data_IF_343582140996
#
_entry.id   IF_343582140996
#
_cell.length_a   1.000
_cell.length_b   1.000
_cell.length_c   1.000
_cell.angle_alpha   90.00
_cell.angle_beta   90.00
_cell.angle_gamma   90.00
#
_symmetry.space_group_name_H-M   'P 1'
#
loop_
_entity.id
_entity.type
_entity.pdbx_description
1 polymer ?
#
# COMPACT_ATOMS: atom_id res chain seq x y z
N UNK A 1 31.37 11.71 -25.02
CA UNK A 1 31.31 11.82 -23.27
C UNK A 1 30.43 12.35 -23.14
N UNK A 2 29.25 12.68 -21.69
CA UNK A 2 28.28 13.08 -21.78
C UNK A 2 28.79 13.99 -20.54
N UNK A 3 28.66 15.05 -20.63
CA UNK A 3 29.70 16.00 -18.97
C UNK A 3 28.67 15.49 -18.12
N UNK A 4 27.46 15.35 -17.91
CA UNK A 4 26.58 14.67 -16.40
C UNK A 4 26.58 13.50 -16.23
N UNK A 5 27.65 12.67 -16.76
CA UNK A 5 27.65 11.23 -16.31
C UNK A 5 28.44 11.30 -14.60
N UNK A 6 29.14 12.45 -14.68
CA UNK A 6 30.32 12.42 -13.46
C UNK A 6 29.91 13.46 -12.39
N UNK A 7 28.16 13.69 -12.62
CA UNK A 7 27.69 14.87 -11.64
C UNK A 7 26.79 13.81 -10.30
N UNK A 8 27.23 14.15 -9.48
CA UNK A 8 26.52 12.93 -7.96
C UNK A 8 25.18 13.33 -8.06
N UNK A 9 24.56 12.43 -9.11
CA UNK A 9 22.58 12.16 -8.78
C UNK A 9 22.26 11.98 -7.86
N UNK A 10 21.75 12.76 -6.96
CA UNK A 10 20.77 11.97 -5.36
C UNK A 10 19.24 12.05 -6.02
N UNK A 11 18.55 11.05 -6.43
CA UNK A 11 16.99 10.86 -6.83
C UNK A 11 16.14 11.83 -5.63
N UNK A 12 15.48 12.85 -6.52
CA UNK A 12 14.81 13.56 -5.76
C UNK A 12 13.62 12.69 -4.92
N UNK A 13 13.31 11.74 -5.41
CA UNK A 13 12.89 11.08 -5.01
C UNK A 13 12.97 9.19 -4.92
N UNK A 14 12.99 8.41 -4.24
CA UNK A 14 13.33 6.90 -4.04
C UNK A 14 12.45 6.09 -3.42
N UNK A 15 12.03 4.97 -4.36
CA UNK A 15 10.89 3.80 -4.00
C UNK A 15 11.69 3.05 -3.66
N UNK A 16 11.45 2.04 -2.48
CA UNK A 16 11.89 0.61 -2.19
C UNK A 16 10.67 -0.14 -1.73
N UNK A 17 11.03 -1.50 -2.00
CA UNK A 17 9.57 -2.82 -1.97
C UNK A 17 10.50 -3.73 -1.36
N UNK A 18 10.03 -4.43 -0.32
CA UNK A 18 10.32 -5.59 0.31
C UNK A 18 9.30 -6.74 -0.13
N UNK A 19 9.21 -7.58 -0.74
CA UNK A 19 8.19 -8.77 -1.05
C UNK A 19 8.15 -9.95 -0.03
N UNK A 20 7.09 -10.24 -0.04
CA UNK A 20 7.08 -11.93 0.84
C UNK A 20 7.43 -12.78 -0.47
N UNK A 21 7.08 -13.86 0.58
CA UNK A 21 7.67 -14.96 -0.74
C UNK A 21 6.85 -15.57 -1.67
N UNK A 22 5.97 -14.51 -2.17
CA UNK A 22 4.96 -15.16 -3.29
C UNK A 22 5.32 -13.71 -4.41
N UNK A 23 6.28 -12.76 -3.81
CA UNK A 23 6.23 -11.69 -5.29
C UNK A 23 5.41 -10.64 -4.48
N UNK A 24 4.64 -10.75 -3.80
CA UNK A 24 3.72 -9.41 -3.23
C UNK A 24 4.42 -8.63 -2.09
N UNK A 25 4.03 -7.12 -2.46
CA UNK A 25 4.78 -6.28 -1.25
C UNK A 25 4.46 -6.29 -0.45
N UNK A 26 5.38 -6.13 0.98
CA UNK A 26 4.79 -6.83 2.06
C UNK A 26 5.02 -5.12 2.82
N UNK A 27 6.22 -4.55 1.97
CA UNK A 27 6.38 -3.00 2.73
C UNK A 27 7.29 -2.21 1.65
N UNK A 28 6.30 -0.55 1.37
CA UNK A 28 7.00 -0.17 0.90
C UNK A 28 7.61 1.21 1.69
N UNK A 29 8.80 1.40 1.15
CA UNK A 29 9.19 3.16 1.42
C UNK A 29 9.41 4.36 0.77
N UNK A 30 9.12 4.85 0.89
CA UNK A 30 9.19 6.60 -0.01
C UNK A 30 10.25 6.98 0.95
N UNK A 31 11.01 7.73 -0.14
CA UNK A 31 12.30 8.92 0.13
C UNK A 31 12.33 10.34 -0.34
N UNK A 32 12.26 10.90 0.17
CA UNK A 32 12.35 12.53 -0.31
C UNK A 32 13.77 13.05 -0.13
N UNK A 33 14.76 13.13 -0.66
CA UNK A 33 15.90 13.79 -0.09
C UNK A 33 16.65 13.14 0.76
N UNK A 34 16.75 11.81 0.66
CA UNK A 34 17.38 10.99 1.82
C UNK A 34 16.37 10.89 2.89
N UNK A 35 14.91 11.64 3.12
CA UNK A 35 14.58 11.43 4.23
C UNK A 35 12.97 10.88 3.84
N UNK A 36 12.77 9.12 5.03
CA UNK A 36 11.97 8.71 4.62
C UNK A 36 10.94 9.48 4.57
N UNK A 37 9.98 9.45 3.76
CA UNK A 37 8.35 10.33 3.97
C UNK A 37 7.48 9.72 4.10
N UNK A 38 7.25 8.26 3.75
CA UNK A 38 6.23 6.92 4.02
C UNK A 38 6.66 5.91 4.03
N UNK A 39 5.72 5.14 4.87
CA UNK A 39 5.93 3.98 4.76
C UNK A 39 4.79 2.80 4.63
N UNK A 40 4.47 2.29 4.00
CA UNK A 40 3.31 1.42 3.62
C UNK A 40 3.79 0.17 3.56
N UNK A 41 2.93 -1.13 4.77
CA UNK A 41 3.07 -2.36 5.02
C UNK A 41 1.84 -3.26 4.23
N UNK A 42 2.08 -3.86 3.95
CA UNK A 42 0.81 -4.76 3.08
C UNK A 42 0.64 -6.10 4.04
N UNK A 43 -0.52 -6.74 4.56
CA UNK A 43 -0.92 -7.24 5.11
C UNK A 43 -2.25 -8.55 4.41
N UNK A 44 -1.58 -9.52 4.34
CA UNK A 44 -2.15 -10.66 3.04
C UNK A 44 -2.62 -11.80 4.25
N UNK A 45 -3.68 -12.32 3.74
CA UNK A 45 -4.20 -13.70 4.16
C UNK A 45 -3.72 -14.85 3.55
N UNK A 46 -3.71 -16.41 3.92
CA UNK A 46 -3.24 -17.46 3.42
C UNK A 46 -3.22 -17.41 2.14
N UNK A 47 -4.54 -16.83 1.32
CA UNK A 47 -5.32 -16.93 0.45
C UNK A 47 -4.46 -15.94 -0.96
N UNK A 48 -3.12 -15.15 -0.07
CA UNK A 48 -2.42 -14.02 -0.48
C UNK A 48 -3.59 -13.12 -0.71
N UNK A 49 -4.57 -12.78 -0.19
CA UNK A 49 -5.61 -11.66 -0.53
C UNK A 49 -5.25 -10.55 0.03
N UNK A 50 -5.47 -9.22 -0.26
CA UNK A 50 -4.40 -7.89 0.73
C UNK A 50 -5.81 -7.74 1.63
N UNK A 51 -5.45 -8.04 2.86
CA UNK A 51 -6.30 -7.63 4.05
C UNK A 51 -6.18 -6.26 4.88
N UNK A 52 -5.07 -5.38 4.64
CA UNK A 52 -5.03 -4.30 4.96
C UNK A 52 -3.85 -3.67 4.59
N UNK A 53 -3.43 -2.16 3.70
CA UNK A 53 -2.73 -1.51 3.78
C UNK A 53 -2.23 -0.61 4.83
N UNK A 54 -1.57 -0.52 5.68
CA UNK A 54 -1.30 0.40 6.19
C UNK A 54 -0.14 1.87 5.97
N UNK A 55 -0.29 2.98 5.98
CA UNK A 55 0.28 3.92 4.93
C UNK A 55 0.66 4.76 6.78
N UNK A 56 2.29 4.68 7.19
CA UNK A 56 2.61 6.24 7.89
C UNK A 56 3.05 6.95 7.05
N UNK A 57 2.46 8.50 7.10
CA UNK A 57 3.43 9.41 6.34
C UNK A 57 4.34 10.34 7.33
N UNK A 58 5.39 9.96 7.53
CA UNK A 58 6.70 10.26 8.42
C UNK A 58 6.67 11.85 8.11
N UNK A 59 6.04 13.06 7.36
CA UNK A 59 6.07 14.18 7.62
C UNK A 59 4.95 14.65 8.38
N UNK A 60 4.00 14.13 8.02
CA UNK A 60 2.40 15.13 8.86
C UNK A 60 2.33 14.02 10.50
N UNK A 61 3.49 12.81 10.28
CA UNK A 61 2.54 11.98 11.29
C UNK A 61 1.16 11.44 11.15
N UNK A 62 0.83 11.19 10.43
CA UNK A 62 -0.57 10.69 10.22
C UNK A 62 -0.29 9.38 9.75
N UNK A 63 -1.54 8.36 10.17
CA UNK A 63 -1.58 7.56 9.91
C UNK A 63 -3.08 6.80 9.15
N UNK A 64 -2.77 6.30 7.59
CA UNK A 64 -3.70 6.04 7.06
C UNK A 64 -4.03 4.32 7.09
N UNK A 65 -5.27 3.77 6.92
CA UNK A 65 -5.50 2.30 7.09
C UNK A 65 -6.29 2.29 6.48
N UNK A 66 -6.46 1.26 5.47
CA UNK A 66 -7.09 0.56 4.34
C UNK A 66 -7.50 -0.71 4.49
N UNK A 67 -8.51 -1.50 5.28
CA UNK A 67 -8.73 -3.03 5.25
C UNK A 67 -10.02 -3.27 4.40
N UNK A 68 -9.35 -4.84 3.83
CA UNK A 68 -10.10 -4.97 2.60
C UNK A 68 -11.26 -6.90 3.28
N UNK A 69 -12.32 -6.59 2.68
CA UNK A 69 -13.27 -7.71 3.02
C UNK A 69 -13.28 -8.52 1.89
N UNK A 70 -13.30 -9.94 1.57
CA UNK A 70 -13.91 -10.77 0.13
C UNK A 70 -14.88 -11.64 0.68
N UNK A 71 -15.30 -11.75 -0.45
CA UNK A 71 -16.30 -13.10 -0.72
C UNK A 71 -15.54 -14.32 -0.82
N UNK A 72 -16.74 -15.84 -0.84
CA UNK A 72 -15.90 -16.56 -1.41
C UNK A 72 -15.43 -16.43 -2.42
N UNK A 73 -15.55 -15.83 -3.72
CA UNK A 73 -15.48 -15.80 -5.31
C UNK A 73 -14.21 -14.68 -5.26
N UNK A 74 -13.09 -14.43 -3.68
CA UNK A 74 -12.31 -13.65 -3.99
C UNK A 74 -12.67 -11.90 -4.52
N UNK A 75 -13.92 -12.05 -4.27
CA UNK A 75 -14.26 -10.14 -4.87
C UNK A 75 -14.07 -9.64 -3.72
N UNK A 76 -13.91 -8.73 -3.66
CA UNK A 76 -13.99 -7.83 -2.06
C UNK A 76 -15.09 -6.66 -2.18
N UNK A 77 -15.65 -7.24 -1.03
CA UNK A 77 -17.33 -6.89 -0.43
C UNK A 77 -17.12 -6.07 0.62
N UNK A 78 -16.37 -5.43 0.96
CA UNK A 78 -15.89 -4.36 1.88
C UNK A 78 -14.67 -3.46 2.06
N UNK A 79 -14.56 -2.54 2.03
CA UNK A 79 -13.62 -1.44 1.60
C UNK A 79 -13.72 -0.79 2.82
N UNK A 80 -12.92 -0.24 4.25
CA UNK A 80 -12.77 0.44 5.21
C UNK A 80 -11.51 1.12 5.14
N UNK A 81 -11.41 2.86 5.42
CA UNK A 81 -10.64 3.67 4.74
C UNK A 81 -11.06 4.06 6.74
N UNK A 82 -9.37 4.05 7.23
CA UNK A 82 -9.29 4.52 8.40
C UNK A 82 -8.19 5.61 7.95
N UNK A 83 -8.41 7.14 8.97
CA UNK A 83 -7.01 8.19 9.38
C UNK A 83 -6.75 8.36 10.55
N UNK A 84 -5.87 8.00 11.65
CA UNK A 84 -5.33 8.33 12.39
C UNK A 84 -6.40 7.37 13.54
N UNK A 85 -6.17 6.06 13.32
CA UNK A 85 -7.25 5.37 13.81
C UNK A 85 -9.03 5.32 13.74
N UNK A 86 -9.75 6.25 13.50
CA UNK A 86 -10.97 7.00 13.38
C UNK A 86 -10.90 6.24 11.88
N UNK A 87 -12.09 5.65 11.67
CA UNK A 87 -13.06 4.94 10.44
C UNK A 87 -13.77 6.45 9.75
N UNK A 88 -12.91 6.58 8.41
CA UNK A 88 -13.53 7.48 7.74
C UNK A 88 -15.01 7.48 6.83
N UNK A 89 -14.53 6.25 6.10
CA UNK A 89 -15.11 6.23 5.09
C UNK A 89 -15.18 4.45 5.09
N UNK A 90 -16.13 4.14 4.12
CA UNK A 90 -16.94 2.20 4.30
C UNK A 90 -17.27 1.97 3.25
N UNK A 91 -16.96 1.43 2.32
CA UNK A 91 -17.76 0.93 1.03
C UNK A 91 -18.22 -0.55 1.09
N UNK A 92 -19.33 -0.89 0.75
CA UNK A 92 -20.59 -1.99 0.55
C UNK A 92 -20.14 -2.64 -1.05
N UNK A 93 -19.80 -3.67 -1.27
CA UNK A 93 -19.80 -4.50 -2.62
C UNK A 93 -20.79 -5.28 -2.66
N UNK A 94 -21.78 -5.15 -3.55
CA UNK A 94 -22.37 -6.28 -4.04
C UNK A 94 -22.17 -6.96 -4.88
N UNK A 95 -22.12 -8.86 -5.41
CA UNK A 95 -21.98 -9.20 -6.82
C UNK A 95 -23.28 -9.99 -7.04
N UNK A 96 -23.29 -10.05 -8.40
CA UNK A 96 -24.69 -10.89 -8.65
C UNK A 96 -23.80 -11.70 -9.69
N UNK A 97 -23.74 -12.92 -9.34
CA UNK A 97 -23.65 -14.54 -9.41
C UNK A 97 -24.62 -14.96 -10.51
N UNK A 98 -24.06 -14.76 -12.06
CA UNK A 98 -25.11 -15.90 -13.26
C UNK A 98 -24.78 -16.76 -13.40
N UNK A 99 -25.18 -18.24 -13.41
CA UNK A 99 -24.62 -18.98 -14.21
C UNK A 99 -24.97 -18.63 -15.57
N UNK A 100 -23.84 -19.44 -16.24
CA UNK A 100 -24.09 -19.75 -17.81
C UNK A 100 -24.54 -21.58 -18.37
#
# INVERSE_FOLDING_TARGET
RNPLENIPHTPYKAVTYKTNKFGFPSKKITRTYNQVSEVVYYFYNDKEQLLSEKKHNKVSRDTDEIQYEYDLHNNPIKKIIFHNEKQIQQHLYSYEYYRL
#
